data_IF_858459179400
#
_entry.id   IF_858459179400
#
_cell.length_a   1.000
_cell.length_b   1.000
_cell.length_c   1.000
_cell.angle_alpha   90.00
_cell.angle_beta   90.00
_cell.angle_gamma   90.00
#
_symmetry.space_group_name_H-M   'P 1'
#
loop_
_entity.id
_entity.type
_entity.pdbx_description
1 polymer ?
#
# COMPACT_ATOMS: atom_id res chain seq x y z
N UNK A 1 -27.13 -53.28 3.15
CA UNK A 1 -27.50 -52.29 4.49
C UNK A 1 -26.02 -51.81 4.07
N UNK A 2 -26.12 -50.22 4.26
CA UNK A 2 -25.09 -49.02 3.93
C UNK A 2 -24.22 -48.98 3.25
N UNK A 3 -23.56 -47.99 2.71
CA UNK A 3 -23.99 -46.72 3.01
C UNK A 3 -22.83 -45.90 2.75
N UNK A 4 -23.09 -44.69 1.66
CA UNK A 4 -22.24 -43.94 0.96
C UNK A 4 -20.79 -43.22 1.46
N UNK A 5 -19.80 -42.65 1.00
CA UNK A 5 -18.77 -42.01 1.00
C UNK A 5 -18.78 -41.24 1.25
N UNK A 6 -17.78 -40.78 2.84
CA UNK A 6 -17.41 -39.13 2.67
C UNK A 6 -15.80 -38.99 3.27
N UNK A 7 -15.23 -38.47 1.93
CA UNK A 7 -13.80 -37.42 2.24
C UNK A 7 -14.19 -36.60 3.24
N UNK A 8 -13.34 -36.77 4.36
CA UNK A 8 -13.06 -35.11 5.04
C UNK A 8 -11.82 -35.57 5.65
N UNK A 9 -11.29 -34.51 5.61
CA UNK A 9 -9.97 -34.38 6.38
C UNK A 9 -9.22 -32.98 6.02
N UNK A 10 -9.86 -31.93 6.46
CA UNK A 10 -9.91 -30.39 5.68
C UNK A 10 -8.43 -30.06 6.96
N UNK A 11 -7.16 -30.11 7.16
CA UNK A 11 -6.08 -29.72 7.95
C UNK A 11 -6.17 -28.18 8.58
N UNK A 12 -7.20 -28.36 9.61
CA UNK A 12 -7.13 -26.60 10.28
C UNK A 12 -5.84 -26.01 9.97
N UNK A 13 -5.37 -24.75 9.40
CA UNK A 13 -4.37 -24.11 9.78
C UNK A 13 -5.16 -22.79 11.10
N UNK A 14 -4.74 -22.46 11.80
CA UNK A 14 -5.10 -22.00 13.43
C UNK A 14 -5.75 -20.93 13.14
N UNK A 15 -7.06 -20.81 13.96
CA UNK A 15 -7.52 -19.36 15.11
C UNK A 15 -7.08 -18.33 14.75
N UNK A 16 -7.15 -17.36 14.42
CA UNK A 16 -7.26 -15.96 14.00
C UNK A 16 -8.23 -15.28 14.95
N UNK A 17 -8.23 -14.83 16.03
CA UNK A 17 -9.30 -14.45 17.15
C UNK A 17 -10.55 -14.05 16.36
N UNK A 18 -11.47 -14.66 16.96
CA UNK A 18 -13.75 -14.22 17.17
C UNK A 18 -13.47 -12.56 16.80
N UNK A 19 -14.00 -12.29 16.09
CA UNK A 19 -14.80 -11.02 15.59
C UNK A 19 -15.85 -11.31 15.02
N UNK A 20 -17.44 -11.65 15.51
CA UNK A 20 -18.63 -11.60 14.79
C UNK A 20 -19.28 -10.23 14.07
N UNK A 21 -19.26 -10.56 12.79
CA UNK A 21 -19.77 -9.63 11.80
C UNK A 21 -19.54 -7.94 11.98
N UNK A 22 -19.18 -7.03 11.19
CA UNK A 22 -20.03 -6.70 9.75
C UNK A 22 -18.75 -5.79 8.51
N UNK A 23 -19.38 -6.31 7.60
CA UNK A 23 -18.16 -6.24 6.37
C UNK A 23 -17.16 -7.00 6.11
N UNK A 24 -16.73 -7.68 4.98
CA UNK A 24 -15.56 -8.51 4.84
C UNK A 24 -14.23 -8.35 4.73
N UNK A 25 -13.86 -7.00 5.21
CA UNK A 25 -12.83 -5.84 5.39
C UNK A 25 -11.67 -5.29 6.44
N UNK A 26 -10.58 -5.31 5.87
CA UNK A 26 -9.70 -4.37 7.55
C UNK A 26 -9.20 -3.33 6.91
N UNK A 27 -9.16 -2.45 7.67
CA UNK A 27 -7.81 -1.58 7.19
C UNK A 27 -6.20 -1.69 6.83
N UNK A 28 -5.84 -3.10 7.20
CA UNK A 28 -4.43 -3.77 7.01
C UNK A 28 -4.64 -4.53 5.63
N UNK A 29 -6.16 -4.86 5.33
CA UNK A 29 -6.16 -5.72 4.15
C UNK A 29 -5.53 -6.79 4.07
N UNK A 30 -5.98 -7.97 4.76
CA UNK A 30 -5.54 -9.15 5.41
C UNK A 30 -6.47 -10.27 4.75
N UNK A 31 -7.64 -9.38 4.32
CA UNK A 31 -8.78 -10.15 3.88
C UNK A 31 -8.26 -9.99 1.89
N UNK A 32 -8.41 -10.68 1.40
CA UNK A 32 -8.17 -11.10 -0.10
C UNK A 32 -9.70 -11.31 -0.94
N UNK A 33 -9.47 -10.45 -2.00
CA UNK A 33 -10.34 -10.39 -3.09
C UNK A 33 -10.79 -11.50 -3.56
N UNK A 34 -11.66 -11.62 -3.46
CA UNK A 34 -12.33 -13.31 -4.14
C UNK A 34 -12.32 -13.03 -5.87
N UNK A 35 -12.75 -12.15 -6.35
CA UNK A 35 -12.92 -11.72 -7.82
C UNK A 35 -12.40 -10.52 -8.46
N UNK A 36 -11.67 -9.87 -8.26
CA UNK A 36 -10.91 -8.43 -8.73
C UNK A 36 -10.82 -8.40 -10.19
N UNK A 37 -11.60 -7.29 -10.58
CA UNK A 37 -10.68 -6.53 -11.74
C UNK A 37 -9.59 -5.59 -11.59
N UNK A 38 -9.10 -5.92 -10.53
CA UNK A 38 -7.80 -4.67 -10.18
C UNK A 38 -6.72 -5.67 -10.82
N UNK A 39 -5.99 -5.53 -10.96
CA UNK A 39 -4.79 -5.84 -11.65
C UNK A 39 -3.30 -5.36 -10.69
N UNK A 40 -2.84 -6.24 -9.74
CA UNK A 40 -1.94 -5.43 -8.85
C UNK A 40 -0.64 -5.93 -9.63
N UNK A 41 0.34 -4.69 -9.55
CA UNK A 41 1.67 -5.26 -10.33
C UNK A 41 3.16 -5.54 -9.69
N UNK A 42 3.69 -5.77 -9.38
CA UNK A 42 5.17 -6.65 -8.52
C UNK A 42 5.12 -6.90 -7.85
N UNK A 43 3.70 -8.09 -7.74
CA UNK A 43 3.75 -8.94 -6.38
C UNK A 43 2.80 -8.47 -5.48
N UNK A 44 2.42 -7.30 -5.85
CA UNK A 44 0.86 -7.08 -4.96
C UNK A 44 0.33 -8.05 -5.36
N UNK A 45 -1.07 -8.03 -4.12
CA UNK A 45 -1.91 -8.90 -4.15
C UNK A 45 -3.36 -7.67 -4.03
N UNK A 46 -4.44 -8.27 -4.29
CA UNK A 46 -5.43 -7.34 -4.58
C UNK A 46 -6.57 -7.94 -2.90
N UNK A 47 -6.75 -6.92 -2.14
CA UNK A 47 -7.07 -7.19 -0.40
C UNK A 47 -8.03 -6.13 -0.61
N UNK A 48 -9.09 -6.13 0.38
CA UNK A 48 -10.06 -5.13 0.62
C UNK A 48 -9.73 -4.79 1.96
N UNK A 49 -9.98 -3.95 2.04
CA UNK A 49 -10.19 -2.15 3.04
C UNK A 49 -10.73 -1.81 3.41
N UNK A 50 -11.01 -1.41 4.70
CA UNK A 50 -12.25 -0.64 5.34
C UNK A 50 -12.10 0.75 5.08
N UNK A 51 -13.16 1.48 4.07
CA UNK A 51 -13.06 3.22 3.85
C UNK A 51 -13.08 3.45 5.35
N UNK A 52 -12.08 4.49 5.32
CA UNK A 52 -12.54 5.60 6.52
C UNK A 52 -13.33 6.43 6.19
N UNK A 53 -14.47 6.57 7.42
CA UNK A 53 -15.63 7.17 6.92
C UNK A 53 -16.93 6.03 6.93
N UNK A 54 -16.39 5.13 6.01
CA UNK A 54 -17.66 4.61 5.56
C UNK A 54 -17.31 2.89 5.71
N UNK A 55 -18.44 1.88 6.43
CA UNK A 55 -18.83 0.72 6.77
C UNK A 55 -19.24 -0.07 5.93
N UNK A 56 -17.55 0.45 4.17
CA UNK A 56 -17.80 -0.65 3.27
C UNK A 56 -16.24 -0.78 2.75
N UNK A 57 -16.58 -2.53 2.34
CA UNK A 57 -15.23 -2.14 1.61
C UNK A 57 -14.97 -1.38 0.71
N UNK A 58 -13.64 -1.54 0.39
CA UNK A 58 -13.01 -1.33 -1.44
C UNK A 58 -11.67 -2.43 -1.60
N UNK A 59 -11.66 -2.46 -2.84
CA UNK A 59 -10.41 -3.32 -3.33
C UNK A 59 -9.60 -2.01 -3.64
N UNK A 60 -8.65 -2.69 -2.91
CA UNK A 60 -7.11 -2.34 -3.36
C UNK A 60 -5.91 -3.03 -3.36
N UNK A 61 -4.54 -2.57 -4.01
CA UNK A 61 -3.54 -3.20 -4.21
C UNK A 61 -2.95 -3.00 -2.66
N UNK A 62 -2.76 -4.47 -2.04
CA UNK A 62 -1.52 -4.53 -1.11
C UNK A 62 -0.26 -4.43 -1.91
N UNK A 63 0.62 -3.42 -1.54
CA UNK A 63 2.04 -3.51 -2.08
C UNK A 63 2.76 -3.91 -1.03
N UNK A 64 3.77 -4.77 -1.83
CA UNK A 64 5.02 -4.92 -1.04
C UNK A 64 5.37 -3.91 -0.80
N UNK A 65 6.92 -3.62 0.21
CA UNK A 65 7.06 -2.61 1.12
C UNK A 65 8.29 -1.88 -0.03
N UNK A 66 8.78 -2.50 -1.14
CA UNK A 66 9.47 -2.12 -2.20
C UNK A 66 8.63 -1.36 -3.16
N UNK A 67 7.38 -1.43 -3.48
CA UNK A 67 6.62 -0.58 -4.48
C UNK A 67 5.31 0.07 -3.79
N UNK A 68 4.49 1.13 -4.60
CA UNK A 68 3.87 2.04 -4.41
C UNK A 68 2.58 2.45 -5.49
N UNK A 69 1.56 2.90 -4.92
CA UNK A 69 0.93 3.79 -6.39
C UNK A 69 -0.57 2.52 -5.99
N UNK A 70 -1.33 2.63 -7.14
CA UNK A 70 -2.49 2.29 -6.91
C UNK A 70 -2.89 0.73 -7.26
N UNK A 71 -1.66 0.46 -7.84
CA UNK A 71 -1.23 -0.82 -8.63
C UNK A 71 -0.46 -1.33 -8.55
N UNK A 72 0.58 -0.98 -7.38
CA UNK A 72 1.92 -1.04 -6.66
C UNK A 72 2.86 -0.73 -8.71
N UNK A 73 3.10 0.04 -8.82
CA UNK A 73 3.68 0.13 -10.28
C UNK A 73 4.80 1.47 -9.59
N UNK A 74 4.85 2.05 -8.98
CA UNK A 74 6.26 2.99 -8.74
C UNK A 74 6.49 2.42 -7.44
N UNK A 75 8.39 2.31 -8.17
CA UNK A 75 9.25 1.70 -7.17
C UNK A 75 9.77 2.94 -6.03
N UNK A 76 9.25 2.86 -4.58
CA UNK A 76 10.06 3.34 -3.38
C UNK A 76 11.32 4.58 -3.50
N UNK A 77 12.40 2.89 -4.02
CA UNK A 77 13.90 4.10 -3.86
C UNK A 77 14.06 4.96 -4.74
N UNK A 78 12.99 5.12 -5.91
CA UNK A 78 13.99 6.21 -7.07
C UNK A 78 12.77 7.18 -6.64
N UNK A 79 11.67 7.37 -5.34
CA UNK A 79 10.85 8.24 -5.11
C UNK A 79 12.08 9.14 -4.13
N UNK A 80 12.26 8.47 -2.79
CA UNK A 80 12.81 8.84 -2.26
C UNK A 80 14.66 9.75 -2.52
N UNK A 81 15.31 9.08 -3.72
CA UNK A 81 16.31 9.53 -4.08
C UNK A 81 15.79 10.99 -5.16
N UNK A 82 14.76 10.92 -5.67
CA UNK A 82 14.64 12.12 -6.72
C UNK A 82 14.41 13.22 -5.75
N UNK A 83 13.79 12.82 -4.20
CA UNK A 83 13.35 14.02 -3.39
C UNK A 83 14.37 14.38 -3.09
N UNK A 84 15.04 13.52 -2.66
CA UNK A 84 16.41 14.14 -1.80
C UNK A 84 17.26 15.33 -2.63
N UNK A 85 17.24 15.02 -3.84
CA UNK A 85 18.08 15.73 -5.19
C UNK A 85 17.28 16.96 -5.21
N UNK A 86 15.65 17.38 -5.63
CA UNK A 86 15.05 18.12 -5.94
C UNK A 86 15.07 19.25 -4.81
N UNK A 87 14.81 18.26 -3.41
CA UNK A 87 15.09 19.33 -2.40
C UNK A 87 16.56 19.65 -1.67
N UNK A 88 17.35 18.87 -1.85
CA UNK A 88 18.66 19.35 -2.12
C UNK A 88 19.41 21.07 -3.06
N UNK A 89 19.06 20.59 -4.26
CA UNK A 89 19.27 21.45 -5.26
C UNK A 89 18.57 22.82 -5.10
N UNK A 90 17.14 22.89 -5.04
CA UNK A 90 16.43 23.75 -4.28
C UNK A 90 17.32 24.88 -3.17
N UNK A 91 17.29 24.14 -2.11
CA UNK A 91 18.18 24.68 -1.03
C UNK A 91 19.32 25.54 -1.46
N UNK A 92 20.25 24.89 -2.43
CA UNK A 92 21.72 25.34 -2.48
C UNK A 92 21.12 26.28 -3.31
N UNK A 93 20.09 26.64 -4.54
CA UNK A 93 19.78 27.73 -5.41
C UNK A 93 19.19 28.91 -4.59
N UNK A 94 18.33 28.83 -3.60
CA UNK A 94 18.36 29.93 -2.45
C UNK A 94 19.26 30.22 -1.96
N UNK A 95 20.16 29.38 -1.37
CA UNK A 95 21.47 30.06 -0.71
C UNK A 95 22.46 30.83 -1.47
N UNK A 96 22.51 30.40 -3.07
CA UNK A 96 22.99 31.84 -3.80
C UNK A 96 22.56 32.60 -4.16
N UNK A 97 21.23 32.85 -4.39
CA UNK A 97 20.39 33.36 -4.70
C UNK A 97 20.90 34.47 -3.62
N UNK A 98 20.54 34.17 -1.92
CA UNK A 98 20.67 34.75 -1.08
C UNK A 98 22.35 35.45 -1.16
N UNK A 99 23.39 34.65 -1.29
CA UNK A 99 24.71 35.34 -1.24
C UNK A 99 24.58 36.54 -2.38
N UNK A 100 24.14 36.17 -3.08
CA UNK A 100 24.50 37.22 -4.15
C UNK A 100 23.72 38.49 -4.37
N UNK A 101 22.32 38.37 -3.42
CA UNK A 101 21.48 39.90 -3.08
C UNK A 101 22.47 40.18 -1.43
N UNK A 102 23.07 39.61 -1.14
CA UNK A 102 23.71 40.42 0.05
C UNK A 102 25.11 41.04 -0.85
N UNK A 103 26.01 40.16 -1.45
CA UNK A 103 27.21 40.56 -2.24
C UNK A 103 26.50 42.35 -3.00
N UNK A 104 25.72 41.94 -3.73
CA UNK A 104 24.85 43.23 -4.43
C UNK A 104 24.52 44.35 -3.35
N UNK A 105 23.78 44.09 -2.12
CA UNK A 105 23.51 45.07 -1.01
C UNK A 105 25.07 45.86 -0.32
N UNK A 106 25.84 44.90 0.08
CA UNK A 106 26.91 44.98 0.41
C UNK A 106 28.09 45.70 -0.34
N UNK A 107 27.80 45.91 -1.93
CA UNK A 107 28.79 46.71 -2.61
C UNK A 107 28.27 47.93 -2.59
#
# INVERSE_FOLDING_TARGET
MMGADHSKDFEQLPSVDKLPDSIGCDSKGTVLCKESSLNCLNGGVCALFMRENDDTCVEKCKCPPAYMGDHCEFYVGFYSATIGLVVGLFLAILLIIFIGIFIWYCW
#
